data_IF_969340567465
#
_entry.id   IF_969340567465
#
_cell.length_a   1.000
_cell.length_b   1.000
_cell.length_c   1.000
_cell.angle_alpha   90.00
_cell.angle_beta   90.00
_cell.angle_gamma   90.00
#
_symmetry.space_group_name_H-M   'P 1'
#
loop_
_entity.id
_entity.type
_entity.pdbx_description
1 polymer ?
#
# COMPACT_ATOMS: atom_id res chain seq x y z
N UNK A 1 30.81 -9.46 27.54
CA UNK A 1 30.68 -9.90 25.99
C UNK A 1 29.89 -8.74 25.37
N UNK A 2 30.67 -8.35 24.52
CA UNK A 2 29.55 -6.61 23.96
C UNK A 2 29.41 -7.06 22.58
N UNK A 3 27.98 -7.07 22.03
CA UNK A 3 27.06 -7.29 21.09
C UNK A 3 27.56 -6.15 20.14
N UNK A 4 28.43 -6.68 19.15
CA UNK A 4 28.82 -5.37 17.40
C UNK A 4 27.35 -5.31 17.17
N UNK A 5 27.07 -4.02 16.74
CA UNK A 5 25.51 -3.57 16.36
C UNK A 5 25.72 -2.99 14.90
N UNK A 6 26.69 -3.75 14.00
CA UNK A 6 26.75 -3.30 12.47
C UNK A 6 25.63 -3.65 11.80
N UNK A 7 24.71 -2.90 11.15
CA UNK A 7 24.28 -3.35 9.95
C UNK A 7 24.61 -4.37 8.93
N UNK A 8 23.71 -5.31 8.89
CA UNK A 8 24.01 -6.53 7.77
C UNK A 8 24.30 -5.62 6.62
N UNK A 9 25.34 -5.99 5.74
CA UNK A 9 25.22 -5.72 4.38
C UNK A 9 23.74 -5.89 3.55
N UNK A 10 23.18 -4.74 2.64
CA UNK A 10 22.19 -5.38 1.62
C UNK A 10 22.83 -6.60 0.92
N UNK A 11 21.97 -7.49 0.99
CA UNK A 11 22.43 -8.46 -0.51
C UNK A 11 22.22 -7.70 -1.76
N UNK A 12 23.66 -8.07 -2.38
CA UNK A 12 23.82 -7.68 -3.63
C UNK A 12 22.96 -8.48 -4.69
N UNK A 13 22.28 -7.43 -5.07
CA UNK A 13 21.83 -7.87 -6.37
C UNK A 13 22.67 -8.47 -7.61
N UNK A 14 22.42 -9.55 -8.10
CA UNK A 14 23.64 -9.73 -9.17
C UNK A 14 23.01 -9.18 -10.19
N UNK A 15 23.52 -8.55 -11.44
CA UNK A 15 23.32 -8.35 -12.62
C UNK A 15 22.33 -8.92 -13.24
N UNK A 16 21.00 -9.05 -13.96
CA UNK A 16 20.28 -9.77 -14.59
C UNK A 16 21.15 -10.40 -15.88
N UNK A 17 21.39 -11.69 -15.96
CA UNK A 17 21.67 -12.97 -17.02
C UNK A 17 21.21 -12.33 -17.78
N UNK A 18 22.19 -11.95 -19.44
CA UNK A 18 21.66 -11.98 -20.64
C UNK A 18 20.45 -13.06 -21.30
N UNK A 19 19.68 -12.49 -21.28
CA UNK A 19 18.49 -13.76 -22.09
C UNK A 19 17.23 -13.59 -21.05
N UNK A 20 16.61 -13.18 -20.14
CA UNK A 20 15.87 -13.59 -19.13
C UNK A 20 15.23 -12.16 -20.36
N UNK A 21 13.62 -12.36 -20.06
CA UNK A 21 12.58 -11.22 -20.33
C UNK A 21 12.85 -10.50 -19.02
N UNK A 22 13.33 -9.15 -19.63
CA UNK A 22 14.01 -8.15 -18.33
C UNK A 22 12.33 -8.31 -17.58
N UNK A 23 12.13 -8.81 -16.40
CA UNK A 23 10.95 -8.29 -15.97
C UNK A 23 11.22 -6.52 -15.36
N UNK A 24 10.67 -6.00 -15.77
CA UNK A 24 10.97 -4.92 -15.00
C UNK A 24 10.33 -4.17 -13.77
N UNK A 25 11.20 -4.03 -12.46
CA UNK A 25 10.96 -3.75 -11.51
C UNK A 25 9.85 -2.86 -11.16
N UNK A 26 9.47 -3.41 -9.98
CA UNK A 26 8.26 -2.12 -9.55
C UNK A 26 9.19 -1.19 -8.20
N UNK A 27 8.62 0.08 -8.46
CA UNK A 27 9.31 1.08 -7.86
C UNK A 27 8.49 1.35 -6.61
N UNK A 28 8.97 1.87 -5.45
CA UNK A 28 8.44 2.28 -4.90
C UNK A 28 8.66 3.87 -4.02
N UNK A 29 7.59 4.39 -4.03
CA UNK A 29 7.97 5.57 -3.18
C UNK A 29 7.36 6.05 -1.92
N UNK A 30 7.81 5.41 -0.77
CA UNK A 30 6.65 5.65 0.46
C UNK A 30 7.72 7.10 1.63
N UNK A 31 6.30 6.97 2.17
CA UNK A 31 6.87 8.42 3.37
C UNK A 31 5.54 9.27 3.75
N UNK A 32 5.66 9.72 4.55
CA UNK A 32 4.47 10.55 5.39
C UNK A 32 4.00 11.73 4.48
N UNK A 33 2.35 11.73 5.00
CA UNK A 33 1.70 12.69 3.55
C UNK A 33 2.40 14.40 3.63
N UNK A 34 2.30 14.54 2.75
CA UNK A 34 2.98 16.15 2.29
C UNK A 34 4.33 16.24 2.20
N UNK A 35 5.29 15.24 2.38
CA UNK A 35 6.59 14.92 2.26
C UNK A 35 6.57 15.40 0.77
N UNK A 36 6.43 15.66 -0.12
CA UNK A 36 6.81 15.34 -1.61
C UNK A 36 6.77 14.18 -2.42
N UNK A 37 5.89 13.09 -1.97
CA UNK A 37 6.12 12.13 -3.01
C UNK A 37 5.78 12.08 -4.39
N UNK A 38 4.71 12.67 -4.20
CA UNK A 38 4.20 12.63 -6.00
C UNK A 38 4.99 13.68 -6.93
N UNK A 39 5.67 14.78 -6.12
CA UNK A 39 6.63 15.70 -7.38
C UNK A 39 7.79 14.56 -7.44
N UNK A 40 8.53 13.94 -6.53
CA UNK A 40 9.52 12.64 -6.17
C UNK A 40 8.80 11.73 -7.76
N UNK A 41 7.75 11.46 -7.69
CA UNK A 41 7.48 10.27 -9.05
C UNK A 41 7.30 10.95 -10.03
N UNK A 42 6.84 11.89 -10.05
CA UNK A 42 6.99 13.01 -11.65
C UNK A 42 8.13 13.01 -11.82
N UNK A 43 9.24 13.51 -11.22
CA UNK A 43 10.55 13.93 -11.46
C UNK A 43 11.35 12.57 -12.15
N UNK A 44 11.08 11.49 -10.91
CA UNK A 44 11.48 10.00 -11.52
C UNK A 44 10.60 9.73 -12.72
N UNK A 45 9.60 9.37 -13.23
CA UNK A 45 9.03 9.21 -14.33
C UNK A 45 9.54 10.40 -15.49
N UNK A 46 9.76 11.36 -15.88
CA UNK A 46 10.49 12.14 -16.60
C UNK A 46 11.60 11.86 -16.67
N UNK A 47 12.82 11.28 -16.04
CA UNK A 47 13.82 10.56 -15.94
C UNK A 47 14.10 9.28 -16.49
N UNK A 48 12.99 8.44 -16.31
CA UNK A 48 12.26 6.97 -17.07
C UNK A 48 12.48 7.18 -18.23
N UNK A 49 11.27 7.87 -18.54
CA UNK A 49 10.94 8.59 -20.01
C UNK A 49 12.17 9.05 -20.91
N UNK A 50 13.02 9.59 -20.24
CA UNK A 50 14.12 9.64 -21.25
C UNK A 50 15.11 8.57 -21.68
N UNK A 51 14.80 7.42 -20.58
CA UNK A 51 15.49 6.26 -21.19
C UNK A 51 14.81 5.32 -21.83
N UNK A 52 13.54 5.93 -22.09
CA UNK A 52 12.92 4.60 -23.08
C UNK A 52 11.70 4.34 -22.62
N UNK A 53 11.55 4.37 -21.25
CA UNK A 53 10.69 3.86 -20.29
C UNK A 53 9.36 4.36 -20.33
N UNK A 54 7.76 3.67 -20.17
CA UNK A 54 6.88 4.48 -19.73
C UNK A 54 6.04 4.01 -18.33
N UNK A 55 6.49 4.75 -17.46
CA UNK A 55 5.86 4.98 -15.92
C UNK A 55 4.29 5.26 -16.00
N UNK A 56 4.07 4.77 -14.84
CA UNK A 56 3.23 4.82 -14.47
C UNK A 56 2.47 4.76 -12.98
N UNK A 57 1.89 5.57 -12.12
CA UNK A 57 2.13 5.96 -10.69
C UNK A 57 0.35 5.11 -10.50
N UNK A 58 0.72 3.82 -9.59
CA UNK A 58 -0.02 3.40 -8.49
C UNK A 58 -0.47 3.66 -7.03
N UNK A 59 -1.29 4.41 -6.74
CA UNK A 59 -1.76 5.21 -5.47
C UNK A 59 -1.90 4.19 -4.53
N UNK A 60 -1.21 3.99 -3.56
CA UNK A 60 -0.54 3.24 -2.02
C UNK A 60 -0.91 4.17 -0.68
N UNK A 61 -2.44 5.45 -0.88
CA UNK A 61 -2.78 5.85 0.29
C UNK A 61 -3.68 5.21 0.25
N UNK A 62 -4.33 4.88 1.78
CA UNK A 62 -5.73 4.39 2.57
C UNK A 62 -6.80 5.86 2.03
N UNK A 63 -6.22 6.80 2.12
CA UNK A 63 -7.53 8.17 1.95
C UNK A 63 -7.47 8.44 0.65
N UNK A 64 -6.16 8.89 0.05
CA UNK A 64 -6.48 9.18 -1.70
C UNK A 64 -7.53 7.90 -2.47
N UNK A 65 -7.69 6.92 -2.11
CA UNK A 65 -8.80 6.06 -2.78
C UNK A 65 -9.88 6.70 -2.99
N UNK A 66 -10.75 7.19 -2.33
CA UNK A 66 -11.98 7.56 -1.81
C UNK A 66 -12.17 9.37 -2.70
N UNK A 67 -13.57 9.49 -3.46
CA UNK A 67 -14.01 10.58 -4.17
C UNK A 67 -14.03 11.29 -3.26
N UNK A 68 -13.77 12.58 -3.15
CA UNK A 68 -14.72 14.30 -2.80
C UNK A 68 -13.45 14.27 -1.50
N UNK A 69 -12.47 13.49 -1.31
CA UNK A 69 -11.39 13.76 -0.37
C UNK A 69 -9.72 14.04 -0.79
N UNK A 70 -9.97 14.19 -2.00
CA UNK A 70 -8.62 14.97 -3.04
C UNK A 70 -7.92 16.37 -2.56
N UNK A 71 -8.32 16.71 -1.89
CA UNK A 71 -8.10 18.39 -1.36
C UNK A 71 -7.53 17.49 0.02
N UNK A 72 -7.91 17.39 0.99
CA UNK A 72 -7.28 17.16 2.29
C UNK A 72 -6.89 15.97 2.42
N UNK A 73 -6.68 15.24 1.04
CA UNK A 73 -5.32 13.93 1.17
C UNK A 73 -4.64 14.60 0.77
N UNK A 74 -4.47 15.46 0.01
CA UNK A 74 -2.92 15.68 -0.76
C UNK A 74 -3.04 14.95 -2.11
N UNK A 75 -3.92 14.59 -2.67
CA UNK A 75 -3.85 13.39 -3.53
C UNK A 75 -3.32 14.59 -5.11
N UNK A 76 -2.66 13.61 -6.29
CA UNK A 76 -2.25 14.43 -7.28
C UNK A 76 -3.57 15.02 -7.72
N UNK A 77 -3.25 16.34 -7.87
CA UNK A 77 -3.56 17.17 -8.70
C UNK A 77 -4.01 16.84 -10.36
N UNK A 78 -5.13 17.41 -11.04
CA UNK A 78 -5.51 17.26 -12.36
C UNK A 78 -3.87 17.67 -13.38
N UNK A 79 -3.30 18.88 -12.81
CA UNK A 79 -2.58 19.17 -13.71
C UNK A 79 -0.89 17.93 -13.32
N UNK A 80 -1.12 17.48 -11.90
CA UNK A 80 0.36 16.00 -11.54
C UNK A 80 -0.17 14.98 -12.69
N UNK A 81 -1.54 14.65 -12.85
CA UNK A 81 -1.73 13.36 -13.62
C UNK A 81 -1.92 13.96 -14.88
N UNK A 82 -1.74 14.83 -15.52
CA UNK A 82 -0.97 15.10 -16.77
C UNK A 82 0.12 14.83 -17.22
N UNK A 83 1.19 15.34 -16.30
CA UNK A 83 2.34 14.86 -16.64
C UNK A 83 2.72 13.33 -15.88
N UNK A 84 2.00 12.54 -14.99
CA UNK A 84 2.16 11.33 -14.48
C UNK A 84 0.57 10.79 -14.47
N UNK A 85 0.28 9.31 -15.51
CA UNK A 85 -0.80 8.69 -15.41
C UNK A 85 -1.14 8.01 -14.09
N UNK A 86 -1.81 8.22 -13.21
CA UNK A 86 -2.16 7.64 -11.83
C UNK A 86 -3.60 6.71 -11.70
N UNK A 87 -2.71 5.78 -11.43
CA UNK A 87 -4.56 4.70 -11.06
C UNK A 87 -4.53 4.03 -9.91
N UNK A 88 -5.71 3.85 -9.07
CA UNK A 88 -6.08 3.86 -8.01
C UNK A 88 -6.24 4.84 -7.20
N UNK A 89 -6.34 5.97 -7.85
CA UNK A 89 -7.08 7.61 -7.09
C UNK A 89 -8.17 7.58 -7.65
N UNK A 90 -9.16 8.03 -6.45
CA UNK A 90 -10.31 8.71 -6.17
C UNK A 90 -11.20 7.49 -6.68
N UNK A 91 -11.40 6.30 -6.49
CA UNK A 91 -12.29 5.47 -7.23
C UNK A 91 -13.38 4.80 -6.24
N UNK A 92 -12.83 4.92 -5.32
CA UNK A 92 -13.83 4.14 -4.09
C UNK A 92 -15.36 5.31 -3.80
N UNK A 93 -15.89 5.34 -3.42
CA UNK A 93 -17.14 5.87 -2.72
C UNK A 93 -16.93 6.12 -1.73
N UNK A 94 -17.29 7.28 -0.73
CA UNK A 94 -16.97 7.47 0.15
C UNK A 94 -17.75 6.85 1.20
N UNK A 95 -18.93 6.55 1.16
CA UNK A 95 -20.04 5.60 2.17
C UNK A 95 -19.54 3.79 1.91
N UNK A 96 -18.33 3.52 1.23
CA UNK A 96 -18.15 2.35 0.85
C UNK A 96 -16.48 2.15 2.03
N UNK A 97 -16.55 0.68 2.53
CA UNK A 97 -15.63 0.32 3.31
C UNK A 97 -14.27 -0.46 2.30
N UNK A 98 -13.45 0.05 1.98
CA UNK A 98 -12.26 -0.31 1.45
C UNK A 98 -11.23 -0.74 2.30
N UNK A 99 -11.14 -2.08 2.17
CA UNK A 99 -10.05 -3.06 3.14
C UNK A 99 -8.82 -2.71 2.75
N UNK A 100 -7.73 -3.37 3.11
CA UNK A 100 -6.65 -4.00 2.73
C UNK A 100 -6.19 -5.20 1.36
N UNK A 101 -7.56 -5.85 1.89
CA UNK A 101 -7.11 -6.96 0.93
C UNK A 101 -7.50 -6.47 -0.11
N UNK A 102 -8.85 -6.18 -0.16
CA UNK A 102 -9.57 -5.40 -1.29
C UNK A 102 -8.61 -4.40 -2.10
N UNK A 103 -7.69 -3.53 -1.56
CA UNK A 103 -6.93 -2.97 -1.94
C UNK A 103 -5.92 -3.79 -3.12
N UNK A 104 -4.90 -4.33 -1.81
CA UNK A 104 -3.87 -5.59 -2.17
C UNK A 104 -4.01 -6.18 -3.80
N UNK A 105 -5.58 -7.13 -4.20
CA UNK A 105 -5.96 -7.32 -4.95
C UNK A 105 -6.34 -6.82 -6.07
N UNK A 106 -6.71 -5.22 -6.35
CA UNK A 106 -6.34 -3.70 -7.42
C UNK A 106 -5.47 -3.51 -7.65
N UNK A 107 -4.27 -3.35 -6.37
CA UNK A 107 -3.22 -2.59 -6.68
C UNK A 107 -2.36 -4.08 -7.67
N UNK A 108 -2.03 -5.06 -7.24
CA UNK A 108 -1.74 -6.41 -8.01
C UNK A 108 -2.30 -6.65 -9.60
N UNK A 109 -3.86 -6.38 -9.46
CA UNK A 109 -4.14 -5.83 -11.28
C UNK A 109 -3.19 -4.99 -11.56
N UNK A 110 -3.16 -3.52 -11.24
CA UNK A 110 -2.89 -2.47 -11.85
C UNK A 110 -1.33 -2.96 -12.29
N UNK A 111 -0.86 -3.30 -11.13
CA UNK A 111 0.66 -3.78 -11.48
C UNK A 111 1.10 -4.53 -12.69
N UNK A 112 0.35 -5.79 -12.28
CA UNK A 112 0.51 -7.08 -13.55
C UNK A 112 0.16 -6.37 -15.40
N UNK A 113 -1.12 -5.54 -15.27
CA UNK A 113 -1.48 -5.09 -16.33
C UNK A 113 -0.43 -4.07 -16.48
N UNK A 114 0.04 -3.27 -15.89
CA UNK A 114 1.05 -2.34 -16.09
C UNK A 114 2.66 -3.00 -16.80
N UNK A 115 3.21 -4.42 -16.18
CA UNK A 115 3.94 -5.11 -16.44
C UNK A 115 3.94 -5.50 -17.73
N UNK A 116 2.72 -6.04 -18.11
CA UNK A 116 2.42 -7.15 -19.17
C UNK A 116 2.17 -5.96 -20.47
N UNK A 117 1.74 -4.38 -20.11
CA UNK A 117 2.01 -3.81 -21.17
C UNK A 117 3.41 -2.80 -21.43
N UNK A 118 4.48 -3.70 -21.02
CA UNK A 118 5.92 -3.48 -20.85
C UNK A 118 6.03 -1.87 -20.29
N UNK A 119 5.07 -1.63 -19.62
CA UNK A 119 5.13 -0.17 -18.62
C UNK A 119 5.94 -0.47 -16.86
N UNK A 120 6.60 0.76 -16.54
CA UNK A 120 7.37 0.67 -15.32
C UNK A 120 6.40 1.17 -14.52
N UNK A 121 5.25 0.60 -13.45
CA UNK A 121 4.73 0.77 -12.17
C UNK A 121 5.71 1.49 -10.91
N UNK A 122 5.33 2.54 -10.28
CA UNK A 122 5.73 3.47 -9.51
C UNK A 122 4.79 3.45 -8.30
N UNK A 123 4.66 2.43 -7.43
CA UNK A 123 3.68 2.48 -5.98
C UNK A 123 4.29 3.93 -4.99
N UNK A 124 3.23 4.46 -5.21
CA UNK A 124 3.07 6.22 -4.36
C UNK A 124 2.07 6.13 -3.30
N UNK A 125 2.56 6.51 -2.39
CA UNK A 125 1.81 6.84 -0.82
C UNK A 125 2.04 6.47 0.57
N UNK A 126 1.80 6.64 1.45
CA UNK A 126 1.95 6.74 2.69
C UNK A 126 1.66 5.25 3.15
N UNK A 127 0.69 4.73 3.09
CA UNK A 127 0.07 3.25 3.99
C UNK A 127 0.61 2.53 3.79
N UNK A 128 1.87 1.44 4.70
CA UNK A 128 2.04 0.73 4.81
C UNK A 128 1.64 -0.46 4.33
N UNK A 129 0.31 -0.60 5.49
CA UNK A 129 -0.29 -2.12 5.12
C UNK A 129 -0.55 -2.07 3.46
N UNK A 130 -1.30 -0.95 2.99
CA UNK A 130 -1.34 -0.78 1.79
C UNK A 130 0.00 -1.39 0.65
N UNK A 131 0.22 -0.98 1.07
CA UNK A 131 2.06 -1.22 0.07
C UNK A 131 2.47 -2.39 0.50
N UNK A 132 2.28 -2.89 1.72
CA UNK A 132 2.47 -4.48 1.94
C UNK A 132 1.82 -5.78 1.21
N UNK A 133 0.02 -5.22 1.02
CA UNK A 133 -0.90 -5.97 0.29
C UNK A 133 -0.34 -5.68 -1.15
N UNK A 134 0.02 -4.53 -1.72
CA UNK A 134 0.56 -4.45 -2.88
C UNK A 134 1.45 -5.64 -3.37
N UNK A 135 2.67 -5.70 -2.57
CA UNK A 135 3.71 -6.54 -3.08
C UNK A 135 4.01 -7.74 -2.52
N UNK A 136 3.27 -8.53 -1.23
CA UNK A 136 3.37 -10.04 -0.64
C UNK A 136 2.22 -9.66 -0.52
N UNK A 137 1.42 -11.36 -0.43
CA UNK A 137 0.43 -11.95 -0.08
C UNK A 137 0.16 -12.47 1.54
N UNK A 138 -0.25 -11.15 1.91
CA UNK A 138 -0.44 -11.09 2.90
C UNK A 138 -1.99 -11.98 3.27
N UNK A 139 -1.66 -13.12 4.06
CA UNK A 139 -2.71 -13.90 5.01
C UNK A 139 -3.77 -12.83 5.53
N UNK A 140 -4.67 -12.20 4.90
CA UNK A 140 -5.89 -11.91 5.50
C UNK A 140 -6.69 -12.76 5.84
N UNK A 141 -6.98 -12.70 7.09
CA UNK A 141 -8.25 -13.08 8.11
C UNK A 141 -9.67 -12.91 6.78
N UNK A 142 -10.18 -13.97 6.90
CA UNK A 142 -11.96 -14.00 6.59
C UNK A 142 -12.55 -13.41 6.89
N UNK A 143 -13.67 -12.51 6.67
CA UNK A 143 -14.15 -11.35 7.35
C UNK A 143 -15.01 -11.98 8.08
N UNK A 144 -15.00 -11.18 9.75
CA UNK A 144 -15.82 -11.61 10.59
C UNK A 144 -17.39 -11.80 10.62
N UNK A 145 -18.30 -12.51 10.84
CA UNK A 145 -19.67 -12.38 10.61
C UNK A 145 -20.08 -11.24 11.31
N UNK A 146 -20.95 -10.29 10.28
CA UNK A 146 -21.43 -9.35 11.25
C UNK A 146 -22.47 -9.37 12.48
N UNK A 147 -22.93 -10.59 12.60
CA UNK A 147 -23.66 -10.56 13.88
C UNK A 147 -22.64 -10.42 15.08
N UNK A 148 -21.68 -11.72 14.63
CA UNK A 148 -20.76 -11.83 15.63
C UNK A 148 -19.88 -10.56 16.03
N UNK A 149 -19.59 -10.03 15.12
CA UNK A 149 -19.07 -8.58 15.25
C UNK A 149 -20.18 -7.35 16.31
N UNK A 150 -21.39 -7.85 15.81
CA UNK A 150 -22.24 -6.82 16.55
C UNK A 150 -22.50 -7.34 18.50
N UNK A 151 -22.84 -8.96 18.35
CA UNK A 151 -22.70 -9.04 19.78
C UNK A 151 -21.34 -9.01 20.49
N UNK A 152 -20.14 -8.82 20.06
CA UNK A 152 -18.39 -8.57 20.67
C UNK A 152 -19.31 -6.84 20.60
N UNK A 153 -19.49 -6.00 20.22
CA UNK A 153 -19.66 -4.72 20.50
C UNK A 153 -20.69 -4.56 21.21
N UNK A 154 -21.96 -5.29 21.65
CA UNK A 154 -22.57 -5.34 22.45
C UNK A 154 -21.83 -5.20 24.04
N UNK A 155 -21.26 -6.59 24.07
CA UNK A 155 -20.72 -7.00 25.49
C UNK A 155 -19.64 -6.28 25.48
N UNK A 156 -18.73 -5.76 24.70
CA UNK A 156 -17.91 -4.16 25.00
C UNK A 156 -18.51 -3.20 25.73
N UNK A 157 -19.46 -3.02 25.41
CA UNK A 157 -20.43 -1.29 25.51
C UNK A 157 -20.98 -2.12 27.38
N UNK A 158 -21.60 -3.01 27.41
CA UNK A 158 -22.24 -3.94 28.98
C UNK A 158 -21.42 -3.81 29.38
N UNK A 159 -20.01 -4.65 29.42
CA UNK A 159 -18.98 -5.42 30.42
C UNK A 159 -17.79 -4.52 30.38
N UNK A 160 -17.59 -3.68 29.25
CA UNK A 160 -15.90 -2.41 29.25
C UNK A 160 -14.81 -3.65 28.29
N UNK A 161 -14.22 -3.07 27.34
CA UNK A 161 -12.84 -3.40 27.06
C UNK A 161 -11.71 -4.49 28.27
N UNK A 162 -11.33 -4.15 29.28
CA UNK A 162 -11.22 -4.34 30.42
C UNK A 162 -11.53 -6.29 30.47
N UNK A 163 -12.53 -6.04 30.70
CA UNK A 163 -13.53 -7.44 31.28
C UNK A 163 -13.24 -9.06 30.02
N UNK A 164 -13.13 -8.23 28.84
CA UNK A 164 -13.07 -9.08 27.70
C UNK A 164 -11.84 -9.56 27.47
N UNK A 165 -11.00 -8.57 27.63
CA UNK A 165 -9.38 -8.83 27.23
C UNK A 165 -8.90 -9.49 28.42
N UNK A 166 -9.43 -9.44 30.20
CA UNK A 166 -8.99 -10.39 30.58
C UNK A 166 -9.48 -12.06 30.52
N UNK A 167 -10.26 -12.33 29.59
CA UNK A 167 -10.79 -13.78 29.27
C UNK A 167 -9.95 -14.03 27.88
N UNK A 168 -9.32 -13.37 27.61
CA UNK A 168 -8.65 -13.69 26.45
C UNK A 168 -7.50 -15.27 26.76
N UNK A 169 -7.72 -16.00 25.88
CA UNK A 169 -6.57 -16.76 26.48
C UNK A 169 -5.20 -16.30 26.38
N UNK A 170 -4.18 -16.22 27.12
CA UNK A 170 -2.79 -15.62 27.30
C UNK A 170 -1.96 -15.32 26.29
N UNK A 171 -1.81 -16.33 24.94
CA UNK A 171 -1.38 -15.89 23.50
C UNK A 171 -1.30 -14.89 22.98
N UNK A 172 -2.74 -14.75 22.94
CA UNK A 172 -3.87 -13.88 22.59
C UNK A 172 -3.95 -11.97 23.19
N UNK A 173 -3.68 -12.15 24.57
CA UNK A 173 -3.83 -10.88 25.63
C UNK A 173 -2.80 -10.24 25.17
N UNK A 174 -1.71 -10.93 24.63
CA UNK A 174 -0.11 -10.17 24.82
C UNK A 174 -0.09 -9.55 23.31
N UNK A 175 -1.03 -9.91 22.92
CA UNK A 175 -0.93 -9.15 20.91
C UNK A 175 -2.03 -8.34 20.63
N UNK A 176 -2.29 -7.95 21.65
CA UNK A 176 -3.71 -6.70 22.07
C UNK A 176 -3.35 -5.57 22.67
N UNK A 177 -3.15 -4.16 21.92
CA UNK A 177 -2.73 -3.59 23.61
C UNK A 177 -3.24 -2.34 22.75
#
# INVERSE_FOLDING_TARGET
MAVDPRPGKPPSADPPKAGQPSVLPVIAIFGPTAIGKTGVAIELAELLRRKGEDPVAINCDSIQVYRGLELISGAASPEDQTRLEHRLLSFVPIDQEFSAGRFGEAARGEIDSALEAGRRPILVGGTGLYLRSALSDLEMRPPVDQELRRQVELEVESRGPAALHAELPPGLSARVH
#
